data_IF_159541319008
#
_entry.id   IF_159541319008
#
_cell.length_a   1.000
_cell.length_b   1.000
_cell.length_c   1.000
_cell.angle_alpha   90.00
_cell.angle_beta   90.00
_cell.angle_gamma   90.00
#
_symmetry.space_group_name_H-M   'P 1'
#
loop_
_entity.id
_entity.type
_entity.pdbx_description
1 polymer ?
#
# COMPACT_ATOMS: atom_id res chain seq x y z
N UNK A 1 28.40 14.08 -11.04
CA UNK A 1 27.97 12.84 -10.33
C UNK A 1 26.62 13.06 -10.29
N UNK A 2 25.63 12.60 -11.08
CA UNK A 2 24.20 12.25 -10.96
C UNK A 2 23.55 11.43 -10.27
N UNK A 3 22.83 11.25 -9.12
CA UNK A 3 22.39 10.37 -7.77
C UNK A 3 21.84 9.43 -8.55
N UNK A 4 21.43 8.88 -9.60
CA UNK A 4 21.24 7.33 -10.34
C UNK A 4 22.55 6.83 -10.05
N UNK A 5 23.90 6.82 -10.42
CA UNK A 5 25.04 5.78 -10.26
C UNK A 5 25.21 5.32 -8.70
N UNK A 6 24.27 5.60 -7.77
CA UNK A 6 24.17 4.43 -6.42
C UNK A 6 23.31 3.52 -6.65
N UNK A 7 23.77 2.35 -7.34
CA UNK A 7 22.82 1.28 -6.88
C UNK A 7 22.63 1.13 -5.54
N UNK A 8 21.27 0.59 -5.61
CA UNK A 8 21.53 -0.04 -3.91
C UNK A 8 21.99 0.61 -2.32
N UNK A 9 21.72 1.41 -1.92
CA UNK A 9 22.12 1.60 -0.71
C UNK A 9 22.45 0.38 -0.16
N UNK A 10 23.95 0.07 0.61
CA UNK A 10 24.38 -0.83 1.65
C UNK A 10 23.26 -1.52 2.34
N UNK A 11 22.05 -1.09 2.33
CA UNK A 11 20.58 -2.03 2.93
C UNK A 11 20.22 -2.81 2.29
N UNK A 12 20.59 -3.03 0.84
CA UNK A 12 19.41 -3.51 -0.05
C UNK A 12 18.53 -2.41 -0.39
N UNK A 13 18.01 -1.18 -0.37
CA UNK A 13 16.89 -0.60 -0.75
C UNK A 13 17.14 -0.06 -1.91
N UNK A 14 16.03 0.31 -2.60
CA UNK A 14 15.76 1.73 -3.68
C UNK A 14 14.94 2.70 -2.97
N UNK A 15 15.37 3.82 -2.10
CA UNK A 15 14.59 4.90 -1.67
C UNK A 15 14.84 5.72 -3.12
N UNK A 16 13.79 6.24 -3.34
CA UNK A 16 13.47 7.17 -4.73
C UNK A 16 13.76 8.72 -3.65
N UNK A 17 14.61 9.86 -4.16
CA UNK A 17 14.67 10.96 -2.84
C UNK A 17 13.47 11.89 -2.96
N UNK A 18 12.51 11.33 -3.18
CA UNK A 18 11.13 12.77 -3.59
C UNK A 18 10.07 12.61 -2.72
N UNK A 19 10.38 12.17 -0.90
CA UNK A 19 9.34 12.67 -0.58
C UNK A 19 9.22 13.32 0.98
N UNK A 20 9.55 14.40 1.09
CA UNK A 20 9.84 15.29 2.52
C UNK A 20 9.46 15.11 4.10
N UNK A 21 8.35 14.07 3.40
CA UNK A 21 7.31 14.33 4.80
C UNK A 21 7.11 12.92 4.91
N UNK A 22 7.48 11.89 4.84
CA UNK A 22 6.93 10.17 4.89
C UNK A 22 7.63 10.19 6.24
N UNK A 23 6.84 9.05 7.07
CA UNK A 23 7.29 8.53 8.48
C UNK A 23 8.74 7.94 7.76
N UNK A 24 9.82 7.93 8.96
CA UNK A 24 10.89 7.39 8.80
C UNK A 24 10.74 5.85 9.15
N UNK A 25 10.19 5.18 9.43
CA UNK A 25 9.76 3.26 9.01
C UNK A 25 9.73 3.50 7.38
N UNK A 26 8.63 4.18 6.95
CA UNK A 26 8.41 4.37 4.87
C UNK A 26 9.97 4.62 4.43
N UNK A 27 11.21 5.78 4.98
CA UNK A 27 12.17 6.03 4.67
C UNK A 27 13.31 5.55 4.91
N UNK A 28 13.45 5.46 6.12
CA UNK A 28 14.85 4.52 6.34
C UNK A 28 14.50 3.21 6.63
N UNK A 29 13.00 2.28 6.82
CA UNK A 29 13.23 0.85 7.04
C UNK A 29 14.10 -0.05 6.68
N UNK A 30 14.14 -1.15 7.35
CA UNK A 30 15.22 -2.50 6.67
C UNK A 30 13.87 -3.15 5.81
N UNK A 31 15.02 -4.80 5.48
CA UNK A 31 14.54 -5.64 4.81
C UNK A 31 13.59 -6.55 5.95
N UNK A 32 14.71 -6.63 7.20
CA UNK A 32 14.18 -7.22 8.22
C UNK A 32 12.85 -6.43 8.72
N UNK A 33 12.45 -5.12 9.11
CA UNK A 33 11.49 -4.57 9.29
C UNK A 33 10.49 -4.96 8.21
N UNK A 34 10.39 -5.30 7.07
CA UNK A 34 9.38 -5.91 6.13
C UNK A 34 9.53 -7.11 6.64
N UNK A 35 10.36 -8.17 7.15
CA UNK A 35 9.99 -9.62 7.50
C UNK A 35 8.70 -9.32 8.51
N UNK A 36 9.77 -8.78 9.30
CA UNK A 36 8.80 -8.51 10.73
C UNK A 36 7.54 -8.36 10.51
N UNK A 37 7.28 -7.29 9.94
CA UNK A 37 5.34 -6.88 9.31
C UNK A 37 4.78 -7.89 8.80
N UNK A 38 5.26 -9.01 7.52
CA UNK A 38 5.09 -9.88 7.22
C UNK A 38 4.50 -10.88 8.51
N UNK A 39 5.42 -11.48 9.03
CA UNK A 39 5.78 -12.35 10.17
C UNK A 39 4.53 -12.21 11.14
N UNK A 40 4.08 -11.14 11.39
CA UNK A 40 2.71 -10.52 12.16
C UNK A 40 1.63 -9.68 11.23
N UNK A 41 1.66 -10.21 10.05
CA UNK A 41 0.38 -9.35 9.07
C UNK A 41 -0.78 -9.79 9.21
N UNK A 42 -1.20 -11.05 9.99
CA UNK A 42 -2.82 -10.87 9.90
C UNK A 42 -2.58 -10.46 11.63
N UNK A 43 -2.06 -9.92 12.24
CA UNK A 43 -2.50 -8.98 13.61
C UNK A 43 -2.66 -7.64 13.66
N UNK A 44 -1.99 -7.23 12.27
CA UNK A 44 -1.66 -5.88 12.08
C UNK A 44 -3.11 -5.49 10.78
N UNK A 45 -4.23 -4.56 11.65
CA UNK A 45 -5.13 -3.59 11.38
C UNK A 45 -4.93 -2.94 10.15
N UNK A 46 -4.99 -2.55 8.64
CA UNK A 46 -4.96 -1.46 8.07
C UNK A 46 -6.73 -0.75 8.43
N UNK A 47 -7.49 -1.79 8.23
CA UNK A 47 -8.92 -0.73 8.60
C UNK A 47 -9.56 -1.28 9.05
N UNK A 48 -10.06 -0.57 10.39
CA UNK A 48 -10.31 -0.88 11.61
C UNK A 48 -12.07 -1.38 11.26
N UNK A 49 -12.23 -0.36 10.10
CA UNK A 49 -13.87 -0.63 10.16
C UNK A 49 -14.72 -1.81 9.88
N UNK A 50 -13.82 -2.39 8.73
CA UNK A 50 -14.21 -3.58 7.87
C UNK A 50 -12.94 -4.71 8.18
N UNK A 51 -12.38 -4.54 9.63
CA UNK A 51 -11.28 -5.89 10.12
C UNK A 51 -10.30 -5.92 9.22
N UNK A 52 -10.05 -5.24 8.42
CA UNK A 52 -9.22 -5.96 7.14
C UNK A 52 -7.68 -5.63 7.70
N UNK A 53 -6.91 -6.94 7.64
CA UNK A 53 -5.55 -7.03 7.76
C UNK A 53 -4.66 -6.73 6.90
N UNK A 54 -3.21 -6.73 7.35
CA UNK A 54 -2.01 -6.56 5.95
C UNK A 54 -1.59 -7.87 5.43
N UNK A 55 -2.26 -9.05 6.00
CA UNK A 55 -2.62 -10.51 5.84
C UNK A 55 -3.23 -10.44 4.32
N UNK A 56 -5.15 -9.60 4.87
CA UNK A 56 -5.82 -10.27 3.58
C UNK A 56 -5.45 -9.29 2.45
N UNK A 57 -4.63 -8.10 2.92
CA UNK A 57 -4.43 -7.43 1.68
C UNK A 57 -3.21 -7.93 1.07
N UNK A 58 -2.18 -8.77 1.59
CA UNK A 58 -1.43 -9.31 0.63
C UNK A 58 -1.83 -10.88 0.05
N UNK A 59 -2.74 -11.13 0.15
CA UNK A 59 -3.10 -12.57 -0.05
C UNK A 59 -4.00 -11.93 -1.12
N UNK A 60 -5.25 -10.67 -1.46
CA UNK A 60 -5.39 -10.16 -2.26
C UNK A 60 -4.72 -9.89 -3.69
N UNK A 61 -3.69 -9.02 -2.93
CA UNK A 61 -2.68 -8.59 -4.22
C UNK A 61 -2.00 -10.47 -5.14
N UNK A 62 -1.94 -11.30 -4.01
CA UNK A 62 -1.67 -12.12 -5.09
C UNK A 62 -2.74 -13.07 -5.74
N UNK A 63 -3.47 -13.22 -5.18
CA UNK A 63 -4.71 -13.65 -5.98
C UNK A 63 -4.90 -12.59 -7.45
N UNK A 64 -4.81 -11.30 -6.95
CA UNK A 64 -5.12 -10.30 -8.49
C UNK A 64 -3.86 -10.90 -9.04
N UNK A 65 -2.76 -11.43 -8.89
CA UNK A 65 -1.65 -11.49 -9.31
C UNK A 65 -1.81 -13.38 -10.16
N UNK A 66 -2.69 -13.67 -9.93
CA UNK A 66 -2.89 -15.27 -10.50
C UNK A 66 -2.08 -16.17 -9.94
N UNK A 67 -1.47 -15.59 -8.90
CA UNK A 67 -0.88 -16.61 -7.66
C UNK A 67 0.68 -15.94 -7.50
N UNK A 68 0.71 -15.21 -8.37
CA UNK A 68 2.23 -14.91 -8.77
C UNK A 68 3.02 -14.29 -7.40
N UNK A 69 3.77 -14.82 -6.45
CA UNK A 69 4.74 -14.39 -5.75
C UNK A 69 5.91 -13.24 -5.70
N UNK A 70 5.33 -12.20 -5.49
CA UNK A 70 6.63 -10.90 -5.56
C UNK A 70 7.28 -10.93 -4.19
N UNK A 71 8.58 -11.20 -4.65
CA UNK A 71 9.55 -11.33 -3.77
C UNK A 71 9.85 -9.67 -3.38
N UNK A 72 10.15 -10.05 -1.92
CA UNK A 72 10.99 -8.45 -1.14
C UNK A 72 12.05 -8.35 -1.13
N UNK A 73 13.16 -9.58 -1.42
CA UNK A 73 14.42 -9.31 -1.69
C UNK A 73 14.23 -9.41 -3.26
N UNK A 74 15.00 -8.59 -3.71
CA UNK A 74 15.50 -8.20 -5.21
C UNK A 74 17.06 -8.02 -5.39
N UNK A 75 17.70 -9.49 -6.11
CA UNK A 75 18.76 -9.94 -6.17
C UNK A 75 19.56 -8.80 -7.06
N UNK A 76 20.94 -8.32 -7.24
CA UNK A 76 21.65 -7.72 -8.36
C UNK A 76 21.76 -8.30 -9.50
N UNK A 77 20.81 -7.49 -10.42
CA UNK A 77 20.46 -8.50 -11.83
C UNK A 77 19.21 -8.20 -12.05
N UNK A 78 18.66 -8.83 -11.22
CA UNK A 78 16.94 -8.54 -11.07
C UNK A 78 16.25 -7.75 -11.06
N UNK A 79 16.92 -6.52 -10.93
CA UNK A 79 16.10 -5.09 -10.77
C UNK A 79 15.30 -4.48 -12.04
N UNK A 80 15.87 -4.59 -13.35
CA UNK A 80 14.90 -4.45 -14.85
C UNK A 80 14.05 -5.20 -14.22
N UNK A 81 13.53 -6.45 -14.25
CA UNK A 81 12.21 -7.29 -14.09
C UNK A 81 11.31 -6.75 -12.92
N UNK A 82 12.16 -6.35 -11.97
CA UNK A 82 11.39 -5.65 -10.66
C UNK A 82 10.63 -4.60 -10.90
N UNK A 83 11.29 -3.80 -11.50
CA UNK A 83 11.18 -2.42 -12.11
C UNK A 83 9.67 -2.37 -13.34
N UNK A 84 9.61 -3.16 -14.21
CA UNK A 84 9.22 -3.66 -15.03
C UNK A 84 7.52 -4.40 -14.68
N UNK A 85 7.66 -4.67 -13.24
CA UNK A 85 6.51 -5.16 -12.94
C UNK A 85 5.35 -4.69 -12.10
N UNK A 86 4.29 -4.71 -12.55
CA UNK A 86 3.20 -3.81 -12.27
C UNK A 86 2.39 -4.44 -11.41
N UNK A 87 2.38 -3.51 -10.40
CA UNK A 87 1.32 -4.16 -9.24
C UNK A 87 -0.09 -3.67 -9.56
N UNK A 88 -1.05 -4.40 -8.83
CA UNK A 88 -2.89 -4.09 -8.74
C UNK A 88 -2.79 -2.38 -8.63
N UNK A 89 -3.85 -1.68 -8.62
CA UNK A 89 -4.26 -0.75 -8.67
C UNK A 89 -4.98 -0.84 -7.21
N UNK A 90 -4.58 0.29 -6.08
CA UNK A 90 -5.25 0.68 -4.61
C UNK A 90 -7.14 0.24 -5.05
N UNK A 91 -7.38 0.69 -6.46
CA UNK A 91 -9.38 0.31 -7.04
C UNK A 91 -9.41 -1.03 -7.19
N UNK A 92 -8.59 -1.69 -7.32
CA UNK A 92 -8.76 -3.06 -7.40
C UNK A 92 -8.43 -3.83 -6.19
N UNK A 93 -7.40 -3.43 -5.37
CA UNK A 93 -7.04 -3.75 -4.16
C UNK A 93 -8.41 -4.11 -2.89
N UNK A 94 -9.16 -2.54 -3.25
CA UNK A 94 -10.49 -2.20 -2.54
C UNK A 94 -11.33 -2.83 -2.78
N UNK A 95 -12.02 -3.29 -3.93
CA UNK A 95 -12.72 -4.25 -4.46
C UNK A 95 -12.34 -5.53 -3.79
N UNK A 96 -11.59 -6.26 -3.62
CA UNK A 96 -11.24 -7.62 -3.44
C UNK A 96 -11.20 -8.12 -1.94
N UNK A 97 -10.98 -6.85 -1.17
CA UNK A 97 -10.58 -7.04 0.31
C UNK A 97 -11.60 -6.22 1.10
N UNK A 98 -12.41 -4.92 0.16
CA UNK A 98 -13.25 -4.29 1.37
C UNK A 98 -12.11 -3.36 1.87
N UNK A 99 -11.07 -2.55 1.67
CA UNK A 99 -10.34 -1.81 2.27
C UNK A 99 -11.20 -0.57 1.78
N UNK A 100 -11.31 0.55 2.40
CA UNK A 100 -11.43 1.45 2.26
C UNK A 100 -13.21 1.76 2.27
N UNK A 101 -14.14 0.75 2.38
CA UNK A 101 -15.29 0.73 1.60
C UNK A 101 -16.34 1.09 3.74
N UNK A 102 -15.99 1.28 4.33
CA UNK A 102 -16.56 1.56 5.66
C UNK A 102 -17.13 3.09 6.18
N UNK A 103 -17.52 3.14 6.71
CA UNK A 103 -17.80 4.56 7.21
C UNK A 103 -17.36 5.70 6.90
N UNK A 104 -16.03 5.47 7.11
CA UNK A 104 -14.84 6.54 6.90
C UNK A 104 -14.56 6.59 5.65
N UNK A 105 -14.98 5.66 4.48
CA UNK A 105 -14.94 5.92 3.16
C UNK A 105 -12.66 6.04 3.24
N UNK A 106 -12.33 5.20 4.10
CA UNK A 106 -11.00 4.93 3.87
C UNK A 106 -10.04 5.75 4.11
N UNK A 107 -10.55 7.21 4.77
CA UNK A 107 -10.10 8.44 4.95
C UNK A 107 -8.47 8.14 5.50
N UNK A 108 -8.81 6.98 7.04
CA UNK A 108 -7.28 6.66 7.57
C UNK A 108 -6.89 5.56 7.16
N UNK A 109 -7.44 4.57 6.55
CA UNK A 109 -6.53 3.46 6.15
C UNK A 109 -6.20 3.50 4.75
N UNK A 110 -6.42 4.62 3.85
CA UNK A 110 -6.14 4.30 2.37
C UNK A 110 -4.67 4.47 1.91
N UNK A 111 -4.76 6.15 2.89
CA UNK A 111 -2.63 6.64 2.62
C UNK A 111 -1.58 5.84 3.46
N UNK A 112 -2.71 5.36 4.61
CA UNK A 112 -1.75 4.65 5.12
C UNK A 112 -1.21 3.45 4.41
N UNK A 113 -1.83 2.89 3.54
CA UNK A 113 -1.76 1.40 3.07
C UNK A 113 -1.23 1.33 1.93
N UNK A 114 -1.58 2.07 1.37
CA UNK A 114 -0.27 2.72 0.14
C UNK A 114 0.97 2.78 0.41
N UNK A 115 1.14 3.93 1.40
CA UNK A 115 3.05 3.87 1.96
C UNK A 115 3.27 2.35 2.70
N UNK A 116 2.24 1.82 3.19
CA UNK A 116 2.80 0.13 3.78
C UNK A 116 2.87 -0.78 2.46
N UNK A 117 2.24 -0.69 1.86
CA UNK A 117 2.45 -1.46 0.15
C UNK A 117 3.54 -0.67 -0.43
N UNK A 118 3.79 0.53 -0.33
CA UNK A 118 5.03 0.97 -0.99
C UNK A 118 6.43 0.71 -0.52
N UNK A 119 6.01 0.71 0.68
CA UNK A 119 7.51 0.42 1.44
C UNK A 119 7.69 -1.83 1.25
N UNK A 120 6.57 -2.15 1.64
CA UNK A 120 6.73 -3.42 1.20
C UNK A 120 6.99 -4.44 0.21
N UNK A 121 6.75 -3.45 -1.24
CA UNK A 121 7.21 -3.72 -2.34
C UNK A 121 8.15 -2.57 -3.39
N UNK A 122 8.55 -1.68 -2.31
CA UNK A 122 9.46 -1.05 -2.89
C UNK A 122 9.02 -0.30 -4.40
N UNK A 123 7.59 -0.02 -4.34
CA UNK A 123 7.49 0.86 -5.21
C UNK A 123 6.80 2.12 -4.97
N UNK A 124 6.71 3.17 -6.03
CA UNK A 124 6.25 4.27 -5.83
C UNK A 124 4.28 4.54 -5.21
N UNK A 125 4.59 5.10 -4.34
CA UNK A 125 2.92 5.59 -3.83
C UNK A 125 1.96 5.68 -5.02
N UNK A 126 2.95 6.81 -5.79
CA UNK A 126 1.66 6.87 -6.96
C UNK A 126 1.36 5.78 -8.16
N UNK A 127 2.30 4.38 -8.25
CA UNK A 127 1.93 3.23 -8.83
C UNK A 127 1.08 2.46 -8.23
N UNK A 128 0.42 2.23 -6.93
CA UNK A 128 -0.44 1.96 -6.87
C UNK A 128 -1.85 3.18 -6.80
N UNK A 129 -1.56 3.93 -6.56
CA UNK A 129 -2.82 5.20 -7.04
C UNK A 129 -3.19 5.32 -5.48
N UNK A 130 -4.95 5.92 -5.77
CA UNK A 130 -5.35 6.25 -4.61
C UNK A 130 -6.85 6.37 -5.30
N UNK A 131 -7.71 5.39 -4.24
CA UNK A 131 -9.46 5.18 -4.83
C UNK A 131 -9.72 6.83 -5.63
N UNK A 132 -10.88 6.49 -5.88
CA UNK A 132 -11.19 7.87 -6.24
C UNK A 132 -12.49 8.31 -5.02
N UNK A 133 -12.56 9.52 -4.85
CA UNK A 133 -13.12 10.06 -3.26
C UNK A 133 -14.68 10.29 -4.10
N UNK A 134 -15.87 10.05 -3.66
CA UNK A 134 -17.31 9.95 -4.69
C UNK A 134 -17.48 10.82 -3.07
N UNK A 135 -19.08 11.92 -3.47
CA UNK A 135 -19.98 11.94 -2.72
C UNK A 135 -20.95 11.19 -1.77
N UNK A 136 -21.57 11.12 -1.00
CA UNK A 136 -21.29 11.83 0.25
C UNK A 136 -19.83 12.06 1.06
N UNK A 137 -18.96 13.50 1.75
CA UNK A 137 -17.90 13.12 1.94
C UNK A 137 -17.79 12.41 3.10
N UNK A 138 -18.95 13.08 3.96
CA UNK A 138 -19.54 11.85 5.55
C UNK A 138 -20.63 11.13 5.20
N UNK A 139 -20.79 10.48 5.87
CA UNK A 139 -22.42 9.35 5.82
C UNK A 139 -23.61 10.53 6.20
N UNK A 140 -24.43 11.03 5.21
CA UNK A 140 -25.75 11.55 5.23
C UNK A 140 -27.09 10.88 5.55
N UNK A 141 -27.66 11.10 6.91
CA UNK A 141 -29.17 9.92 6.90
C UNK A 141 -29.98 10.18 5.72
N UNK A 142 -30.36 9.13 5.81
CA UNK A 142 -31.56 9.68 4.49
C UNK A 142 -32.47 10.15 4.54
N UNK A 143 -33.16 10.49 5.78
CA UNK A 143 -33.57 11.08 6.36
C UNK A 143 -33.66 12.84 5.86
N UNK A 144 -32.60 13.66 6.08
CA UNK A 144 -31.85 14.54 5.54
C UNK A 144 -32.39 14.91 4.38
N UNK A 145 -32.01 13.92 3.71
CA UNK A 145 -31.76 14.24 2.09
C UNK A 145 -33.38 14.35 1.53
N UNK A 146 -33.95 13.39 2.27
CA UNK A 146 -36.00 13.43 2.30
C UNK A 146 -36.44 14.49 2.56
N UNK A 147 -35.60 15.44 3.52
CA UNK A 147 -36.40 16.85 4.09
C UNK A 147 -36.68 16.64 5.66
N UNK A 148 -36.89 15.24 5.85
CA UNK A 148 -37.02 14.92 7.72
C UNK A 148 -35.98 16.02 7.82
N UNK A 149 -35.66 16.32 9.05
CA UNK A 149 -34.99 16.97 10.27
C UNK A 149 -34.32 15.72 10.52
#
# INVERSE_FOLDING_TARGET
MLRFEQGLHGTGYYAEPNVTHVPMWAAAGTTEDVEGAIKVADKQYLCFCEDVTLGDVLEGIKVLMHGREVRVKVLHGEEEEYKSLKLPSMERIKRVVGLGTGPCQGKFCLVSTNLILSFIYQKKPGEFGIPRIRFPEAPIPMATLAGGE
#
